data_IF_945237592724
#
_entry.id   IF_945237592724
#
_cell.length_a   1.000
_cell.length_b   1.000
_cell.length_c   1.000
_cell.angle_alpha   90.00
_cell.angle_beta   90.00
_cell.angle_gamma   90.00
#
_symmetry.space_group_name_H-M   'P 1'
#
loop_
_entity.id
_entity.type
_entity.pdbx_description
1 polymer ?
#
# COMPACT_ATOMS: atom_id res chain seq x y z
N UNK A 1 29.40 27.76 44.93
CA UNK A 1 29.82 26.23 44.52
C UNK A 1 28.97 25.39 43.52
N UNK A 2 28.06 25.26 42.76
CA UNK A 2 27.00 24.80 42.13
C UNK A 2 27.08 23.15 41.26
N UNK A 3 26.95 22.31 42.46
CA UNK A 3 26.71 20.81 42.30
C UNK A 3 26.39 20.32 41.12
N UNK A 4 26.79 20.21 39.76
CA UNK A 4 26.56 19.31 38.71
C UNK A 4 25.50 18.49 39.09
N UNK A 5 24.19 17.95 38.88
CA UNK A 5 23.24 17.07 39.18
C UNK A 5 23.07 16.86 37.22
N UNK A 6 23.84 15.47 36.95
CA UNK A 6 23.95 14.57 35.41
C UNK A 6 22.50 14.14 35.50
N UNK A 7 21.22 14.41 35.09
CA UNK A 7 20.35 13.67 35.19
C UNK A 7 20.16 12.84 33.77
N UNK A 8 20.71 11.19 33.67
CA UNK A 8 20.74 10.44 32.46
C UNK A 8 19.23 9.89 31.86
N UNK A 9 18.64 10.86 31.54
CA UNK A 9 17.73 10.83 30.67
C UNK A 9 17.55 9.47 29.88
N UNK A 10 17.15 8.00 30.03
CA UNK A 10 17.43 7.14 29.11
C UNK A 10 16.01 7.53 28.77
N UNK A 11 15.69 8.28 26.94
CA UNK A 11 14.93 8.07 26.29
C UNK A 11 15.03 6.49 25.62
N UNK A 12 13.85 5.80 26.22
CA UNK A 12 13.64 4.12 25.17
C UNK A 12 13.11 4.98 23.93
N UNK A 13 13.88 4.58 23.32
CA UNK A 13 13.42 5.57 21.99
C UNK A 13 12.55 3.71 21.49
N UNK A 14 11.44 3.86 21.70
CA UNK A 14 10.47 2.65 21.57
C UNK A 14 10.39 2.60 19.70
N UNK A 15 11.34 2.16 19.19
CA UNK A 15 11.43 1.81 17.54
C UNK A 15 10.24 0.64 17.63
N UNK A 16 9.07 1.27 16.87
CA UNK A 16 8.06 0.49 16.83
C UNK A 16 8.05 -0.09 15.79
N UNK A 17 8.63 -1.44 16.01
CA UNK A 17 8.88 -2.77 15.03
C UNK A 17 7.72 -3.55 14.12
N UNK A 18 7.24 -3.49 13.38
CA UNK A 18 6.24 -4.10 12.67
C UNK A 18 6.21 -5.50 13.19
N UNK A 19 4.53 -5.93 13.30
CA UNK A 19 4.14 -7.09 14.03
C UNK A 19 4.44 -8.34 13.06
N UNK A 20 4.29 -9.44 13.72
CA UNK A 20 4.34 -10.51 12.36
C UNK A 20 2.82 -10.26 11.69
N UNK A 21 1.71 -10.10 11.75
CA UNK A 21 0.94 -10.05 10.99
C UNK A 21 0.99 -9.09 10.01
N UNK A 22 1.41 -7.91 10.19
CA UNK A 22 1.97 -6.99 9.56
C UNK A 22 2.87 -7.27 8.25
N UNK A 23 3.84 -7.91 8.88
CA UNK A 23 5.09 -8.92 8.14
C UNK A 23 4.42 -9.89 7.09
N UNK A 24 3.34 -10.32 7.70
CA UNK A 24 2.61 -11.52 6.69
C UNK A 24 1.85 -10.82 5.41
N UNK A 25 1.13 -9.12 5.63
CA UNK A 25 0.68 -8.57 4.87
C UNK A 25 1.75 -8.66 3.74
N UNK A 26 2.52 -7.82 4.29
CA UNK A 26 3.75 -7.02 3.42
C UNK A 26 4.27 -8.23 2.60
N UNK A 27 4.69 -9.32 2.96
CA UNK A 27 5.25 -10.22 2.45
C UNK A 27 4.24 -11.07 1.06
N UNK A 28 2.77 -10.95 1.57
CA UNK A 28 1.53 -10.96 0.41
C UNK A 28 1.79 -10.59 -0.73
N UNK A 29 1.81 -9.21 -0.40
CA UNK A 29 2.02 -7.73 -1.22
C UNK A 29 2.83 -8.06 -1.76
N UNK A 30 4.66 -7.98 -1.28
CA UNK A 30 5.65 -8.61 -2.39
C UNK A 30 5.73 -9.69 -3.60
N UNK A 31 4.63 -10.79 -2.10
CA UNK A 31 5.13 -11.58 -3.53
C UNK A 31 4.04 -11.41 -4.70
N UNK A 32 2.50 -10.39 -4.86
CA UNK A 32 1.88 -10.45 -5.61
C UNK A 32 2.88 -9.56 -6.30
N UNK A 33 3.26 -8.55 -6.49
CA UNK A 33 4.20 -7.91 -6.86
C UNK A 33 4.99 -7.87 -7.76
N UNK A 34 5.96 -9.10 -7.14
CA UNK A 34 7.13 -9.98 -8.25
C UNK A 34 6.30 -10.39 -9.28
N UNK A 35 5.21 -10.89 -8.91
CA UNK A 35 4.85 -12.02 -10.26
C UNK A 35 3.77 -10.41 -11.52
N UNK A 36 3.89 -9.58 -11.17
CA UNK A 36 3.24 -9.16 -12.36
C UNK A 36 3.91 -7.64 -12.81
N UNK A 37 5.04 -7.77 -13.99
CA UNK A 37 5.35 -6.87 -14.48
C UNK A 37 5.04 -5.37 -14.91
N UNK A 38 5.79 -4.90 -14.99
CA UNK A 38 5.55 -3.41 -16.45
C UNK A 38 5.66 -4.03 -17.64
N UNK A 39 4.90 -2.94 -18.54
CA UNK A 39 5.44 -3.07 -19.71
C UNK A 39 6.94 -3.25 -20.36
N UNK A 40 8.15 -3.00 -18.86
CA UNK A 40 9.45 -2.68 -19.43
C UNK A 40 9.96 -4.33 -18.85
N UNK A 41 9.40 -5.32 -17.97
CA UNK A 41 9.92 -6.16 -17.43
C UNK A 41 9.82 -5.98 -15.63
N UNK A 42 9.85 -4.12 -15.20
CA UNK A 42 10.38 -4.15 -14.01
C UNK A 42 8.59 -4.50 -13.25
N UNK A 43 9.44 -5.11 -11.66
CA UNK A 43 8.42 -5.27 -10.54
C UNK A 43 8.48 -4.09 -9.83
N UNK A 44 7.50 -4.10 -8.51
CA UNK A 44 7.67 -3.29 -7.88
C UNK A 44 7.13 -3.82 -6.25
N UNK A 45 7.67 -4.04 -5.83
CA UNK A 45 7.50 -5.68 -4.68
C UNK A 45 7.87 -4.43 -3.23
N UNK A 46 8.92 -3.72 -3.01
CA UNK A 46 9.34 -3.09 -2.53
C UNK A 46 8.30 -1.70 -2.12
N UNK A 47 8.04 -1.08 -3.54
CA UNK A 47 7.40 0.32 -3.91
C UNK A 47 5.76 -0.59 -3.19
N UNK A 48 5.13 -1.56 -3.96
CA UNK A 48 3.56 -1.85 -3.39
C UNK A 48 3.85 -1.98 -1.90
N UNK A 49 4.89 -3.05 -1.02
CA UNK A 49 4.00 -2.80 -0.13
C UNK A 49 4.54 -1.64 0.68
N UNK A 50 5.46 -0.77 0.50
CA UNK A 50 5.76 0.63 1.04
C UNK A 50 4.15 2.03 0.71
N UNK A 51 4.01 1.79 0.19
CA UNK A 51 2.66 2.42 -0.25
C UNK A 51 1.31 1.51 0.86
N UNK A 52 0.91 -0.30 1.02
CA UNK A 52 0.69 -0.72 1.71
C UNK A 52 0.74 -0.16 3.26
N UNK A 53 2.03 0.39 3.48
CA UNK A 53 2.22 0.77 4.51
C UNK A 53 1.46 1.97 4.87
N UNK A 54 1.68 2.53 4.04
CA UNK A 54 1.05 4.01 4.08
C UNK A 54 -0.27 4.27 4.45
N UNK A 55 -0.83 3.72 3.48
CA UNK A 55 -2.28 3.83 3.06
C UNK A 55 -2.86 3.23 4.41
N UNK A 56 -2.78 1.80 5.06
CA UNK A 56 -3.50 1.14 6.19
C UNK A 56 -2.66 0.52 7.40
N UNK A 57 -1.07 0.97 7.26
CA UNK A 57 -0.29 0.50 8.13
C UNK A 57 -0.34 -1.25 8.20
N UNK A 58 -0.71 -1.78 6.64
CA UNK A 58 -0.48 -3.20 6.32
C UNK A 58 -1.56 -3.92 6.92
N UNK A 59 -2.63 -3.01 6.97
CA UNK A 59 -4.09 -3.52 7.26
C UNK A 59 -4.73 -3.23 8.95
N UNK A 60 -3.91 -2.55 9.46
CA UNK A 60 -3.85 -1.91 10.94
C UNK A 60 -5.75 -0.84 10.74
N UNK A 61 -5.51 -0.12 9.43
CA UNK A 61 -6.91 0.49 9.31
C UNK A 61 -7.35 0.13 8.03
N UNK A 62 -8.35 -0.49 7.47
CA UNK A 62 -8.47 -1.13 6.29
C UNK A 62 -9.91 -0.26 5.75
N UNK A 63 -10.77 0.18 6.61
CA UNK A 63 -11.78 1.14 6.07
C UNK A 63 -10.93 3.16 5.72
N UNK A 64 -10.73 3.38 4.91
CA UNK A 64 -10.26 4.99 4.67
C UNK A 64 -11.41 6.19 3.97
N UNK A 65 -11.54 7.16 4.30
CA UNK A 65 -12.48 8.20 3.88
C UNK A 65 -13.89 7.91 4.34
N UNK A 66 -14.14 6.96 5.42
CA UNK A 66 -15.46 7.10 5.65
C UNK A 66 -15.93 7.22 6.72
N UNK A 67 -17.33 8.44 6.16
CA UNK A 67 -17.73 9.07 7.22
C UNK A 67 -19.52 9.05 7.09
N UNK A 68 -19.43 9.27 8.94
CA UNK A 68 -21.46 9.10 8.97
C UNK A 68 -22.32 9.78 7.62
N UNK A 69 -22.75 8.39 6.65
CA UNK A 69 -23.88 8.96 6.21
C UNK A 69 -23.23 8.88 4.08
N UNK A 70 -21.60 7.99 4.31
CA UNK A 70 -20.95 7.28 3.37
C UNK A 70 -21.15 5.77 3.28
N UNK A 71 -21.62 5.31 2.01
CA UNK A 71 -22.20 4.17 1.72
C UNK A 71 -20.40 3.62 1.81
N UNK A 72 -20.31 2.19 2.48
CA UNK A 72 -19.27 1.81 2.47
C UNK A 72 -18.64 0.96 1.00
N UNK A 73 -19.21 1.38 -0.10
CA UNK A 73 -18.64 1.11 -1.78
C UNK A 73 -18.28 2.06 -2.06
N UNK A 74 -18.27 3.39 -1.47
CA UNK A 74 -17.64 4.97 -1.81
C UNK A 74 -16.15 4.88 -0.86
N UNK A 75 -16.05 4.05 0.28
CA UNK A 75 -14.69 4.41 0.53
C UNK A 75 -13.89 3.77 0.14
N UNK A 76 -12.21 4.29 0.83
CA UNK A 76 -11.09 3.22 0.34
C UNK A 76 -11.15 2.46 1.15
N UNK A 77 -11.25 1.30 0.62
CA UNK A 77 -10.64 -0.11 1.45
C UNK A 77 -9.72 -1.09 1.60
N UNK A 78 -9.63 -2.06 2.46
CA UNK A 78 -8.77 -2.54 2.61
C UNK A 78 -7.32 -2.26 2.27
N UNK A 79 -6.11 -3.30 2.68
CA UNK A 79 -4.78 -2.90 2.76
C UNK A 79 -4.47 -2.14 2.18
N UNK A 80 -4.89 -1.73 0.95
CA UNK A 80 -4.66 -1.00 -0.45
C UNK A 80 -4.91 0.17 -0.58
N UNK A 81 -6.08 0.72 0.49
CA UNK A 81 -7.20 1.81 0.29
C UNK A 81 -7.83 1.86 -1.37
N UNK A 82 -8.25 0.81 -1.67
CA UNK A 82 -8.89 0.21 -3.00
C UNK A 82 -10.65 1.07 -3.16
N UNK A 83 -10.95 2.18 -3.84
CA UNK A 83 -12.39 2.09 -4.16
C UNK A 83 -13.11 1.22 -5.11
N UNK A 84 -13.84 0.34 -4.84
CA UNK A 84 -14.78 -0.10 -5.63
C UNK A 84 -14.69 0.39 -7.44
N UNK A 85 -14.98 1.75 -7.28
CA UNK A 85 -14.67 2.21 -8.89
C UNK A 85 -13.34 2.18 -9.34
N UNK A 86 -12.07 2.29 -8.79
CA UNK A 86 -10.64 1.85 -9.30
C UNK A 86 -10.64 0.58 -8.90
N UNK A 87 -11.19 -0.45 -8.16
CA UNK A 87 -11.29 -1.54 -8.66
C UNK A 87 -12.01 -2.53 -10.25
N UNK A 88 -13.19 -1.83 -10.35
CA UNK A 88 -13.53 -2.05 -11.66
C UNK A 88 -13.12 -1.26 -12.91
N UNK A 89 -12.11 -0.04 -13.01
CA UNK A 89 -11.30 0.59 -14.01
C UNK A 89 -10.45 -0.21 -14.17
N UNK A 90 -9.47 -0.63 -12.96
CA UNK A 90 -8.52 -1.56 -13.52
C UNK A 90 -8.82 -3.11 -13.99
N UNK A 91 -9.92 -3.89 -13.72
CA UNK A 91 -10.66 -4.60 -13.96
C UNK A 91 -10.71 -5.02 -15.68
N UNK A 92 -11.26 -4.45 -15.74
CA UNK A 92 -12.02 -3.78 -17.13
C UNK A 92 -10.83 -3.85 -18.26
N UNK A 93 -9.76 -3.68 -17.52
CA UNK A 93 -8.25 -3.37 -18.66
C UNK A 93 -7.64 -4.54 -18.37
N UNK A 94 -7.28 -5.32 -17.11
CA UNK A 94 -6.42 -6.56 -17.00
C UNK A 94 -7.72 -7.87 -17.12
N UNK A 95 -7.05 -8.69 -18.59
CA UNK A 95 -7.88 -9.93 -18.58
C UNK A 95 -7.91 -11.23 -17.60
N UNK A 96 -6.79 -10.92 -16.96
CA UNK A 96 -6.70 -11.83 -15.33
C UNK A 96 -7.60 -11.34 -14.30
N UNK A 97 -8.51 -10.00 -14.02
CA UNK A 97 -8.80 -9.40 -13.62
C UNK A 97 -10.63 -9.62 -14.24
N UNK A 98 -10.36 -9.80 -15.22
CA UNK A 98 -11.98 -9.88 -15.88
C UNK A 98 -13.25 -9.97 -15.26
N UNK A 99 -13.30 -11.25 -14.10
CA UNK A 99 -13.46 -11.71 -13.05
C UNK A 99 -14.34 -10.72 -12.40
N UNK A 100 -13.78 -9.42 -11.62
CA UNK A 100 -14.57 -8.93 -10.57
C UNK A 100 -15.65 -7.93 -11.07
N UNK A 101 -15.62 -8.04 -12.94
CA UNK A 101 -16.72 -7.22 -13.25
C UNK A 101 -17.93 -7.99 -13.21
N UNK A 102 -18.02 -9.61 -12.82
CA UNK A 102 -19.34 -9.84 -12.90
C UNK A 102 -19.66 -9.57 -11.28
N UNK A 103 -19.33 -9.37 -10.17
CA UNK A 103 -19.57 -9.19 -8.92
C UNK A 103 -20.37 -7.81 -8.71
N UNK A 104 -21.12 -8.15 -7.54
CA UNK A 104 -21.73 -6.49 -7.01
C UNK A 104 -20.59 -5.75 -6.43
N UNK A 105 -21.33 -4.51 -6.37
CA UNK A 105 -20.19 -3.92 -5.67
C UNK A 105 -20.10 -3.69 -4.19
N UNK A 106 -21.10 -4.32 -3.39
CA UNK A 106 -20.89 -5.04 -2.38
C UNK A 106 -19.84 -6.05 -2.25
N UNK A 107 -19.92 -7.19 -3.63
CA UNK A 107 -19.15 -8.18 -3.33
C UNK A 107 -17.72 -7.73 -3.32
N UNK A 108 -17.66 -6.97 -4.38
CA UNK A 108 -16.12 -6.24 -4.72
C UNK A 108 -15.70 -5.96 -3.47
N UNK A 109 -16.42 -4.85 -2.60
CA UNK A 109 -16.00 -4.95 -1.35
C UNK A 109 -15.63 -5.32 -0.60
N UNK A 110 -16.38 -6.13 -0.09
CA UNK A 110 -15.96 -7.40 0.58
C UNK A 110 -14.38 -8.34 0.13
N UNK A 111 -14.06 -8.12 -1.30
CA UNK A 111 -13.05 -8.78 -1.38
C UNK A 111 -11.58 -7.92 -1.34
N UNK A 112 -12.15 -6.66 -1.22
CA UNK A 112 -11.36 -5.58 -0.98
C UNK A 112 -10.43 -5.88 0.64
N UNK A 113 -11.47 -5.87 1.36
CA UNK A 113 -11.68 -6.20 2.74
C UNK A 113 -10.98 -7.42 3.24
N UNK A 114 -11.20 -8.63 3.07
CA UNK A 114 -10.91 -9.70 3.32
C UNK A 114 -9.78 -10.38 2.52
N UNK A 115 -9.50 -10.01 1.30
CA UNK A 115 -8.26 -10.51 0.33
C UNK A 115 -7.55 -9.71 -0.01
N UNK A 116 -6.51 -9.84 0.85
CA UNK A 116 -5.10 -9.39 0.94
C UNK A 116 -4.78 -9.43 -0.48
N UNK A 117 -4.38 -10.90 -1.38
CA UNK A 117 -4.20 -10.77 -2.50
C UNK A 117 -5.01 -10.38 -3.58
N UNK A 118 -6.06 -10.49 -3.49
CA UNK A 118 -6.74 -9.56 -4.31
C UNK A 118 -6.54 -8.23 -4.42
N UNK A 119 -6.79 -7.60 -3.32
CA UNK A 119 -6.27 -6.30 -3.12
C UNK A 119 -4.94 -5.63 -3.91
N UNK A 120 -3.95 -6.82 -3.12
CA UNK A 120 -2.41 -6.50 -3.97
C UNK A 120 -2.83 -7.04 -5.16
N UNK A 121 -3.04 -7.33 -5.96
CA UNK A 121 -3.15 -7.84 -7.50
C UNK A 121 -4.07 -6.52 -8.40
N UNK A 122 -4.97 -5.88 -8.16
CA UNK A 122 -5.43 -4.77 -8.35
C UNK A 122 -4.77 -3.17 -8.40
N UNK A 123 -4.00 -3.48 -7.15
CA UNK A 123 -3.11 -2.21 -6.72
C UNK A 123 -1.64 -2.55 -7.73
N UNK A 124 -1.45 -4.17 -7.66
CA UNK A 124 0.04 -3.65 -8.79
C UNK A 124 -0.33 -3.39 -9.90
N UNK A 125 -1.13 -3.83 -10.64
CA UNK A 125 -1.70 -3.79 -12.09
C UNK A 125 -2.15 -1.55 -12.39
N UNK A 126 -2.70 -1.57 -11.26
CA UNK A 126 -2.47 -0.13 -11.06
C UNK A 126 -1.19 0.47 -11.05
N UNK A 127 -0.62 -0.03 -10.18
CA UNK A 127 1.11 0.18 -10.21
C UNK A 127 1.42 0.51 -11.94
N UNK A 128 1.42 -0.37 -12.99
CA UNK A 128 2.24 -0.89 -14.15
C UNK A 128 1.13 0.44 -14.99
N UNK A 129 -0.22 0.55 -14.95
CA UNK A 129 -1.07 1.49 -16.08
C UNK A 129 -0.15 3.07 -15.63
N UNK A 130 -0.44 3.00 -14.23
CA UNK A 130 0.58 4.56 -13.94
C UNK A 130 1.63 4.80 -13.91
N UNK A 131 2.77 3.92 -14.07
CA UNK A 131 3.68 3.68 -14.81
C UNK A 131 3.79 4.14 -16.50
N UNK A 132 3.26 3.76 -17.24
CA UNK A 132 2.80 3.80 -18.37
C UNK A 132 2.34 5.07 -18.70
N UNK A 133 1.65 5.64 -18.24
CA UNK A 133 0.65 6.72 -18.11
C UNK A 133 1.83 8.33 -17.36
N UNK A 134 2.71 7.91 -16.74
CA UNK A 134 3.81 8.75 -15.79
C UNK A 134 4.61 7.76 -15.59
N UNK A 135 5.32 8.97 -16.71
CA UNK A 135 7.22 8.44 -17.00
C UNK A 135 7.82 8.54 -15.82
N UNK A 136 7.34 9.70 -14.64
CA UNK A 136 8.44 9.50 -13.82
C UNK A 136 7.83 8.86 -12.69
N UNK A 137 9.07 8.12 -11.38
CA UNK A 137 8.01 7.62 -10.34
C UNK A 137 7.59 8.56 -9.66
N UNK A 138 8.00 9.28 -9.67
CA UNK A 138 7.17 10.46 -8.80
C UNK A 138 5.89 10.40 -8.65
N UNK A 139 5.44 10.82 -9.81
CA UNK A 139 4.44 11.02 -10.65
C UNK A 139 3.45 9.86 -10.38
N UNK A 140 4.24 8.57 -10.77
CA UNK A 140 3.45 7.02 -10.96
C UNK A 140 2.97 6.84 -9.12
N UNK A 141 4.23 7.12 -7.65
CA UNK A 141 3.21 7.16 -6.63
C UNK A 141 2.36 8.15 -6.24
N UNK A 142 2.67 9.45 -6.50
CA UNK A 142 1.76 10.23 -6.35
C UNK A 142 0.48 9.70 -7.34
N UNK A 143 0.00 9.30 -8.39
CA UNK A 143 -0.93 8.95 -8.99
C UNK A 143 -1.86 7.54 -7.76
N UNK A 144 -1.31 7.30 -7.23
CA UNK A 144 -1.92 6.05 -6.71
C UNK A 144 -2.61 6.71 -5.42
N UNK A 145 -2.39 7.77 -4.74
CA UNK A 145 -2.97 8.52 -4.10
C UNK A 145 -3.99 9.82 -4.92
N UNK A 146 -4.33 9.86 -6.55
CA UNK A 146 -5.26 10.21 -6.79
C UNK A 146 -4.89 11.82 -7.83
N UNK A 147 -3.60 12.32 -7.15
CA UNK A 147 -3.10 13.18 -8.31
C UNK A 147 -1.84 13.11 -8.77
N UNK A 148 -1.60 13.77 -9.62
CA UNK A 148 -0.55 14.52 -10.92
C UNK A 148 0.98 14.61 -9.65
N UNK A 149 1.04 15.27 -9.08
CA UNK A 149 2.28 15.02 -8.01
C UNK A 149 1.65 15.33 -6.80
N UNK A 150 2.07 15.06 -5.62
CA UNK A 150 1.50 14.27 -4.04
C UNK A 150 2.84 14.26 -2.97
N UNK A 151 3.44 15.15 -3.11
CA UNK A 151 4.92 15.10 -2.36
C UNK A 151 4.47 15.05 -1.28
N UNK A 152 3.63 15.65 -0.16
CA UNK A 152 3.48 14.52 1.20
C UNK A 152 3.62 13.24 1.03
N UNK A 153 2.40 12.71 0.34
CA UNK A 153 2.19 11.14 0.20
C UNK A 153 3.51 10.53 0.01
N UNK A 154 4.33 11.02 -1.09
CA UNK A 154 5.30 10.14 -1.75
C UNK A 154 6.56 10.34 -1.30
N UNK A 155 6.86 11.47 -0.04
CA UNK A 155 7.74 10.86 1.03
C UNK A 155 7.45 10.37 2.41
N UNK A 156 6.34 9.84 2.31
CA UNK A 156 5.45 8.87 3.42
C UNK A 156 6.00 7.50 2.99
N UNK A 157 5.56 7.49 1.36
CA UNK A 157 6.19 6.11 0.73
C UNK A 157 7.62 5.88 0.59
N UNK A 158 8.60 6.79 0.43
CA UNK A 158 9.74 6.85 0.58
C UNK A 158 10.82 6.43 2.14
N UNK A 159 9.71 7.12 3.24
CA UNK A 159 9.95 6.89 4.20
C UNK A 159 10.00 5.68 4.68
N UNK A 160 8.52 4.56 4.05
CA UNK A 160 8.56 3.05 4.13
C UNK A 160 9.21 2.29 3.62
N UNK A 161 9.58 2.98 1.88
CA UNK A 161 10.42 2.21 1.54
C UNK A 161 12.10 2.14 2.42
N UNK A 162 12.44 2.47 2.46
CA UNK A 162 13.70 3.24 3.68
C UNK A 162 13.13 1.89 4.89
N UNK A 163 12.67 1.69 5.76
CA UNK A 163 11.81 0.76 6.75
C UNK A 163 12.05 -0.60 6.26
N UNK A 164 11.47 -0.72 4.60
CA UNK A 164 11.16 -2.22 4.51
C UNK A 164 12.71 -2.15 3.82
N UNK A 165 13.43 -1.53 3.21
CA UNK A 165 15.17 -1.89 2.74
C UNK A 165 15.69 -3.16 3.63
N UNK A 166 15.24 -1.80 5.00
CA UNK A 166 15.87 -2.72 6.88
C UNK A 166 15.29 -4.25 6.83
N UNK A 167 14.23 -4.77 6.72
CA UNK A 167 13.37 -5.64 6.67
C UNK A 167 13.72 -6.98 5.78
N UNK A 168 13.92 -6.31 4.30
CA UNK A 168 14.25 -7.07 3.33
C UNK A 168 16.11 -7.40 3.68
N UNK A 169 16.89 -6.57 4.22
CA UNK A 169 18.49 -6.89 4.86
C UNK A 169 18.34 -7.60 5.98
N UNK A 170 17.54 -7.80 6.54
CA UNK A 170 17.44 -8.53 7.98
C UNK A 170 16.43 -10.07 7.50
N UNK A 171 16.59 -10.39 6.21
CA UNK A 171 15.90 -11.43 6.14
C UNK A 171 14.69 -11.93 6.53
N UNK A 172 13.84 -10.40 7.13
CA UNK A 172 12.28 -10.68 7.66
C UNK A 172 11.20 -10.47 6.52
N UNK A 173 11.60 -10.10 5.39
CA UNK A 173 11.01 -9.88 4.07
C UNK A 173 11.80 -10.49 2.95
N UNK A 174 11.46 -11.37 2.13
CA UNK A 174 12.03 -12.17 0.81
C UNK A 174 11.23 -10.57 -0.35
#
# INVERSE_FOLDING_TARGET
MIRFSILFLFIALQVFALTPEQLKVLQTVRDVARTIPDYKGETYENTLAAICLTESSAGKNIIGDFKKGIIITKASLGTMQIQVATARYISSRIKTLKWINTLSDAQIANKLLTDVKTSAQISAYYLTILKKSRKHYFNMISGYNGGFSNSPYYKRVMKNMKLLDKYVKNGQLI
#
